data_IF_290981117279
#
_entry.id   IF_290981117279
#
_cell.length_a   1.000
_cell.length_b   1.000
_cell.length_c   1.000
_cell.angle_alpha   90.00
_cell.angle_beta   90.00
_cell.angle_gamma   90.00
#
_symmetry.space_group_name_H-M   'P 1'
#
loop_
_entity.id
_entity.type
_entity.pdbx_description
1 polymer ?
#
# COMPACT_ATOMS: atom_id res chain seq x y z
N UNK A 1 22.28 58.12 -48.30
CA UNK A 1 22.21 58.12 -46.97
C UNK A 1 20.80 57.35 -46.36
N UNK A 2 21.31 56.02 -45.97
CA UNK A 2 20.21 54.95 -45.77
C UNK A 2 20.26 55.14 -43.79
N UNK A 3 19.42 55.22 -42.81
CA UNK A 3 19.62 53.89 -41.86
C UNK A 3 18.60 54.06 -40.99
N UNK A 4 17.74 53.56 -39.98
CA UNK A 4 17.29 53.39 -38.83
C UNK A 4 16.16 53.84 -38.66
N UNK A 5 15.25 53.61 -37.54
CA UNK A 5 14.94 52.37 -36.84
C UNK A 5 13.31 52.32 -37.32
N UNK A 6 13.17 51.26 -37.31
CA UNK A 6 11.32 50.75 -37.39
C UNK A 6 11.29 49.34 -37.87
N UNK A 7 12.40 48.67 -37.47
CA UNK A 7 12.15 47.27 -37.25
C UNK A 7 12.78 46.41 -36.26
N UNK A 8 12.00 46.23 -35.09
CA UNK A 8 12.74 45.94 -33.74
C UNK A 8 11.94 45.61 -32.54
N UNK A 9 10.78 45.14 -32.75
CA UNK A 9 10.11 44.57 -31.51
C UNK A 9 8.89 43.48 -32.40
N UNK A 10 9.57 42.96 -32.91
CA UNK A 10 8.39 41.55 -32.91
C UNK A 10 9.19 40.28 -32.97
N UNK A 11 10.05 40.06 -32.18
CA UNK A 11 10.89 38.49 -31.42
C UNK A 11 10.79 38.84 -30.48
N UNK A 12 10.09 38.67 -29.24
CA UNK A 12 10.14 38.41 -28.09
C UNK A 12 8.80 37.75 -27.22
N UNK A 13 8.31 36.55 -27.83
CA UNK A 13 7.34 35.61 -27.63
C UNK A 13 8.62 34.67 -27.37
N UNK A 14 8.07 33.98 -26.18
CA UNK A 14 8.78 32.70 -25.81
C UNK A 14 8.41 31.75 -26.67
N UNK A 15 9.63 31.26 -27.04
CA UNK A 15 9.29 30.09 -27.29
C UNK A 15 8.44 29.26 -26.69
N UNK A 16 7.19 28.64 -26.12
CA UNK A 16 6.54 28.21 -25.48
C UNK A 16 6.87 26.97 -26.30
N UNK A 17 8.33 26.14 -26.11
CA UNK A 17 7.94 24.56 -26.63
C UNK A 17 6.96 23.89 -25.94
N UNK A 18 5.86 23.81 -26.71
CA UNK A 18 4.92 22.79 -26.55
C UNK A 18 5.34 21.55 -26.64
N UNK A 19 5.98 20.97 -25.67
CA UNK A 19 6.46 19.60 -25.60
C UNK A 19 5.03 18.96 -25.57
N UNK A 20 4.91 18.18 -27.06
CA UNK A 20 3.94 17.87 -27.05
C UNK A 20 4.21 16.26 -26.60
N UNK A 21 3.53 16.01 -25.75
CA UNK A 21 3.22 14.43 -25.47
C UNK A 21 3.25 13.15 -26.33
N UNK A 22 4.40 12.71 -26.47
CA UNK A 22 4.30 11.31 -27.34
C UNK A 22 3.29 9.88 -26.91
N UNK A 23 2.06 9.96 -27.52
CA UNK A 23 1.15 9.52 -26.63
C UNK A 23 1.79 7.70 -27.57
N UNK A 24 2.68 8.00 -28.83
CA UNK A 24 2.55 6.59 -29.09
C UNK A 24 3.66 5.38 -28.39
N UNK A 25 4.80 6.51 -27.83
CA UNK A 25 5.58 6.05 -26.83
C UNK A 25 5.32 5.59 -25.66
N UNK A 26 4.21 6.77 -24.69
CA UNK A 26 3.47 6.39 -23.68
C UNK A 26 3.06 4.96 -24.05
N UNK A 27 2.09 4.78 -24.87
CA UNK A 27 1.23 3.68 -24.84
C UNK A 27 2.06 2.28 -25.31
N UNK A 28 3.15 2.57 -25.66
CA UNK A 28 4.14 1.32 -26.23
C UNK A 28 4.78 1.10 -24.73
N UNK A 29 5.15 1.58 -24.04
CA UNK A 29 5.98 2.00 -22.71
C UNK A 29 5.16 1.07 -21.62
N UNK A 30 3.71 1.43 -21.80
CA UNK A 30 2.30 0.67 -20.96
C UNK A 30 2.11 -0.66 -21.49
N UNK A 31 2.12 -1.20 -22.70
CA UNK A 31 1.76 -2.70 -23.52
C UNK A 31 2.70 -2.81 -23.14
N UNK A 32 3.77 -2.88 -23.04
CA UNK A 32 5.09 -3.73 -23.41
C UNK A 32 4.78 -4.01 -21.33
N UNK A 33 4.87 -3.11 -20.72
CA UNK A 33 4.77 -3.55 -19.23
C UNK A 33 3.69 -4.39 -19.15
N UNK A 34 2.76 -3.93 -19.81
CA UNK A 34 1.47 -5.22 -19.46
C UNK A 34 1.70 -6.95 -20.45
N UNK A 35 2.30 -6.58 -21.20
CA UNK A 35 2.42 -8.09 -21.54
C UNK A 35 3.23 -8.83 -20.94
N UNK A 36 4.59 -8.19 -20.42
CA UNK A 36 5.54 -8.53 -19.77
C UNK A 36 4.83 -9.21 -18.26
N UNK A 37 3.57 -7.91 -17.56
CA UNK A 37 3.54 -8.52 -16.22
C UNK A 37 1.75 -8.73 -16.00
N UNK A 38 1.09 -8.38 -17.03
CA UNK A 38 -0.89 -8.45 -17.38
C UNK A 38 -1.18 -8.99 -16.39
N UNK A 39 -0.21 -10.41 -16.30
CA UNK A 39 -1.15 -11.42 -14.93
C UNK A 39 -0.85 -11.25 -13.85
N UNK A 40 0.62 -10.88 -13.38
CA UNK A 40 0.97 -10.35 -11.80
C UNK A 40 0.26 -9.30 -11.14
N UNK A 41 0.42 -7.86 -12.26
CA UNK A 41 -0.43 -7.09 -12.00
C UNK A 41 -2.02 -6.99 -11.78
N UNK A 42 -2.43 -8.21 -12.62
CA UNK A 42 -3.97 -8.87 -12.64
C UNK A 42 -3.94 -9.04 -11.57
N UNK A 43 -3.33 -10.24 -10.99
CA UNK A 43 -3.35 -10.93 -9.82
C UNK A 43 -3.22 -10.20 -8.68
N UNK A 44 -2.62 -9.38 -8.49
CA UNK A 44 -2.04 -7.93 -7.54
C UNK A 44 -3.04 -7.16 -7.31
N UNK A 45 -4.16 -7.29 -7.98
CA UNK A 45 -5.11 -6.47 -8.20
C UNK A 45 -6.27 -6.37 -6.83
N UNK A 46 -6.17 -8.14 -6.37
CA UNK A 46 -7.05 -8.12 -5.19
C UNK A 46 -6.49 -8.25 -3.94
N UNK A 47 -5.56 -8.43 -3.45
CA UNK A 47 -4.55 -7.67 -2.31
C UNK A 47 -3.47 -7.27 -2.13
N UNK A 48 -3.07 -6.31 -1.84
CA UNK A 48 -2.23 -5.05 -1.23
C UNK A 48 -1.10 -5.99 -0.85
N UNK A 49 -1.77 -6.75 0.10
CA UNK A 49 -0.43 -8.02 1.18
C UNK A 49 -0.04 -9.16 0.70
N UNK A 50 -0.24 -9.21 -0.52
CA UNK A 50 0.64 -11.09 -0.87
C UNK A 50 1.51 -10.21 -2.36
N UNK A 51 1.64 -9.23 -2.04
CA UNK A 51 2.82 -8.96 -3.11
C UNK A 51 4.42 -9.12 -2.60
N UNK A 52 5.44 -9.80 -3.07
CA UNK A 52 6.81 -10.06 -2.86
C UNK A 52 8.09 -8.79 -3.20
N UNK A 53 8.78 -8.95 -2.85
CA UNK A 53 9.89 -8.25 -2.68
C UNK A 53 10.59 -8.61 -4.68
N UNK A 54 10.23 -9.49 -5.21
CA UNK A 54 9.85 -10.06 -6.54
C UNK A 54 9.09 -9.09 -7.41
N UNK A 55 8.59 -9.08 -6.99
CA UNK A 55 7.04 -8.68 -7.90
C UNK A 55 7.46 -7.08 -7.84
N UNK A 56 8.23 -6.36 -6.62
CA UNK A 56 8.09 -5.07 -6.59
C UNK A 56 9.03 -4.35 -7.99
N UNK A 57 9.73 -5.62 -8.03
CA UNK A 57 10.73 -5.39 -9.43
C UNK A 57 9.85 -4.62 -10.46
N UNK A 58 8.91 -5.56 -10.75
CA UNK A 58 8.01 -5.18 -11.84
C UNK A 58 7.11 -3.80 -11.67
N UNK A 59 7.18 -3.71 -10.19
CA UNK A 59 6.16 -2.14 -10.21
C UNK A 59 7.57 -0.89 -10.32
N UNK A 60 8.52 -1.51 -10.41
CA UNK A 60 9.98 0.12 -10.34
C UNK A 60 9.87 0.05 -12.30
N UNK A 61 9.53 -1.18 -13.03
CA UNK A 61 9.30 -0.93 -14.52
C UNK A 61 8.59 -0.08 -14.93
N UNK A 62 7.44 -0.26 -14.23
CA UNK A 62 6.09 0.61 -14.26
C UNK A 62 6.18 1.93 -13.65
N UNK A 63 6.95 2.39 -12.71
CA UNK A 63 7.48 3.45 -12.18
C UNK A 63 7.99 4.33 -13.16
N UNK A 64 9.26 3.91 -13.91
CA UNK A 64 10.16 4.09 -14.91
C UNK A 64 9.20 4.87 -15.90
N UNK A 65 8.12 4.16 -16.50
CA UNK A 65 6.96 4.54 -17.34
C UNK A 65 6.90 5.85 -16.94
N UNK A 66 6.22 5.84 -15.64
CA UNK A 66 5.02 7.09 -15.06
C UNK A 66 6.02 8.32 -14.93
N UNK A 67 7.15 8.14 -14.74
CA UNK A 67 8.46 8.86 -14.41
C UNK A 67 9.03 9.67 -15.42
N UNK A 68 8.44 9.16 -16.87
CA UNK A 68 9.48 9.41 -18.14
C UNK A 68 10.82 9.14 -18.31
N UNK A 69 11.29 7.42 -17.27
CA UNK A 69 12.58 7.65 -17.24
C UNK A 69 13.09 6.35 -18.06
N UNK A 70 13.27 6.78 -19.22
CA UNK A 70 12.86 5.32 -20.65
C UNK A 70 13.49 6.26 -21.19
N UNK A 71 14.55 5.27 -22.00
CA UNK A 71 15.22 5.87 -23.57
C UNK A 71 15.08 6.80 -23.98
N UNK A 72 13.55 6.42 -25.01
CA UNK A 72 13.13 7.39 -25.67
C UNK A 72 11.96 8.28 -24.48
N UNK A 73 11.71 9.47 -23.97
CA UNK A 73 11.13 10.02 -23.21
C UNK A 73 9.92 10.44 -23.91
N UNK A 74 8.88 10.53 -23.28
CA UNK A 74 7.06 10.65 -23.64
C UNK A 74 7.10 12.12 -23.05
N UNK A 75 7.25 12.62 -22.74
CA UNK A 75 7.38 14.06 -22.58
C UNK A 75 5.41 14.34 -22.08
N UNK A 76 5.09 13.61 -21.35
CA UNK A 76 3.42 13.61 -21.14
C UNK A 76 3.40 13.76 -19.88
N UNK A 77 2.28 14.76 -19.96
CA UNK A 77 1.79 15.21 -18.30
C UNK A 77 1.37 14.05 -17.35
N UNK A 78 0.87 14.09 -16.37
CA UNK A 78 0.33 12.97 -15.24
C UNK A 78 -0.74 12.78 -15.75
N UNK A 79 -1.98 14.19 -16.16
CA UNK A 79 -3.21 13.52 -16.47
C UNK A 79 -3.17 12.70 -18.12
N UNK A 80 -2.63 13.14 -19.15
CA UNK A 80 -2.03 12.15 -19.99
C UNK A 80 -1.58 10.91 -19.78
N UNK A 81 -1.19 10.73 -18.88
CA UNK A 81 -0.48 9.51 -18.29
C UNK A 81 -1.41 8.41 -17.91
N UNK A 82 -2.62 9.34 -16.80
CA UNK A 82 -3.56 8.18 -16.24
C UNK A 82 -4.67 7.89 -16.96
N UNK A 83 -5.03 9.13 -18.17
CA UNK A 83 -6.21 8.62 -19.27
C UNK A 83 -5.43 7.46 -20.28
N UNK A 84 -4.28 7.57 -20.52
CA UNK A 84 -3.47 6.66 -21.44
C UNK A 84 -3.81 5.76 -20.81
N UNK A 85 -3.28 5.38 -19.41
CA UNK A 85 -3.42 3.79 -18.47
C UNK A 85 -4.78 3.35 -19.00
N UNK A 86 -5.70 4.35 -18.59
CA UNK A 86 -7.13 3.93 -18.49
C UNK A 86 -7.79 3.36 -19.61
N UNK A 87 -7.42 3.78 -20.72
CA UNK A 87 -7.41 3.46 -21.93
C UNK A 87 -7.06 2.22 -22.25
N UNK A 88 -5.93 1.53 -22.04
CA UNK A 88 -4.74 0.41 -22.31
C UNK A 88 -5.64 -0.48 -21.41
N UNK A 89 -5.73 -0.10 -20.36
CA UNK A 89 -6.54 -0.70 -19.21
C UNK A 89 -8.26 -1.61 -19.51
N UNK A 90 -8.68 -0.64 -20.25
CA UNK A 90 -10.29 -1.14 -21.27
C UNK A 90 -10.24 -1.68 -22.30
N UNK A 91 -9.17 -1.61 -23.06
CA UNK A 91 -8.83 -2.41 -23.95
C UNK A 91 -8.23 -4.05 -23.81
N UNK A 92 -7.34 -3.96 -22.48
CA UNK A 92 -7.17 -5.45 -22.17
C UNK A 92 -8.00 -6.11 -21.29
N UNK A 93 -8.61 -5.16 -20.55
CA UNK A 93 -9.90 -5.96 -19.83
C UNK A 93 -11.00 -6.37 -20.51
N UNK A 94 -11.04 -6.15 -22.24
CA UNK A 94 -12.39 -5.97 -22.89
C UNK A 94 -13.51 -5.53 -21.84
N UNK A 95 -13.41 -4.46 -20.86
CA UNK A 95 -14.43 -3.98 -19.95
C UNK A 95 -14.01 -2.45 -19.94
N UNK A 96 -14.95 -1.66 -20.16
CA UNK A 96 -15.00 -0.19 -19.71
C UNK A 96 -14.88 -0.08 -18.09
N UNK A 97 -14.11 0.64 -17.64
CA UNK A 97 -14.15 0.98 -16.18
C UNK A 97 -13.54 -0.40 -15.20
N UNK A 98 -12.47 -0.84 -15.79
CA UNK A 98 -12.30 -2.44 -15.45
C UNK A 98 -11.42 -2.17 -13.83
N UNK A 99 -11.52 -0.98 -13.69
CA UNK A 99 -10.38 -0.84 -12.53
C UNK A 99 -9.13 -0.14 -13.44
N UNK A 100 -8.73 0.80 -13.02
CA UNK A 100 -7.26 1.57 -13.94
C UNK A 100 -5.86 0.40 -13.16
N UNK A 101 -5.19 0.01 -14.31
CA UNK A 101 -3.53 -0.72 -13.91
C UNK A 101 -3.03 0.11 -12.71
N UNK A 102 -2.70 1.63 -13.02
CA UNK A 102 -2.41 2.87 -12.12
C UNK A 102 -2.90 2.65 -10.81
N UNK A 103 -3.99 2.35 -10.61
CA UNK A 103 -4.83 2.40 -9.13
C UNK A 103 -4.01 1.06 -8.30
N UNK A 104 -4.20 0.13 -9.26
CA UNK A 104 -3.32 -1.40 -8.55
C UNK A 104 -1.75 -0.62 -8.17
N UNK A 105 -0.88 -0.21 -9.28
CA UNK A 105 0.39 0.07 -9.06
C UNK A 105 0.13 1.09 -7.81
N UNK A 106 -0.10 2.21 -7.57
CA UNK A 106 -0.48 3.52 -6.75
C UNK A 106 -0.40 2.73 -4.99
N UNK A 107 -1.92 1.77 -4.97
CA UNK A 107 -1.93 0.95 -3.75
C UNK A 107 -0.51 0.08 -3.55
N UNK A 108 -0.37 -0.55 -4.86
CA UNK A 108 1.17 -1.40 -3.83
C UNK A 108 2.04 -0.44 -3.78
N UNK A 109 2.81 0.90 -4.25
CA UNK A 109 3.66 1.85 -4.06
C UNK A 109 4.42 1.34 -2.35
N UNK A 110 3.45 2.33 -1.63
CA UNK A 110 4.07 1.87 -0.29
C UNK A 110 4.28 0.30 -0.04
N UNK A 111 3.52 -0.73 -0.33
CA UNK A 111 3.89 -1.88 0.17
C UNK A 111 5.17 -2.50 -0.91
N UNK A 112 5.74 -1.78 -1.32
CA UNK A 112 6.73 -2.17 -2.32
C UNK A 112 8.20 -1.07 -1.89
N UNK A 113 7.86 -0.22 -0.66
CA UNK A 113 8.77 0.78 -0.10
C UNK A 113 9.65 -0.40 1.07
N UNK A 114 10.79 0.08 1.50
CA UNK A 114 11.54 -0.51 2.46
C UNK A 114 10.82 -1.24 3.39
N UNK A 115 9.63 0.14 4.09
CA UNK A 115 8.80 -0.22 5.25
C UNK A 115 8.21 -0.86 4.87
N UNK A 116 6.89 -0.71 3.89
CA UNK A 116 6.15 -1.46 3.10
C UNK A 116 6.38 -2.80 3.78
N UNK A 117 7.58 -2.94 2.69
CA UNK A 117 7.83 -4.52 2.64
C UNK A 117 8.76 -5.17 3.92
N UNK A 118 9.08 -4.43 5.12
CA UNK A 118 9.03 -5.04 6.29
C UNK A 118 7.60 -5.35 7.02
N UNK A 119 6.97 -4.35 7.20
CA UNK A 119 5.87 -4.68 7.51
C UNK A 119 5.15 -6.27 6.91
N UNK A 120 5.31 -6.01 5.44
CA UNK A 120 4.66 -7.60 5.15
C UNK A 120 5.60 -8.49 5.22
N UNK A 121 6.87 -8.44 5.71
CA UNK A 121 7.40 -9.25 6.27
C UNK A 121 7.71 -10.32 7.45
N UNK A 122 6.91 -9.06 8.56
CA UNK A 122 7.05 -9.83 9.67
C UNK A 122 5.41 -9.62 10.12
N UNK A 123 4.23 -9.19 9.57
CA UNK A 123 3.07 -9.32 9.69
C UNK A 123 2.08 -10.08 8.93
N UNK A 124 2.75 -10.60 7.69
CA UNK A 124 2.11 -11.22 6.41
C UNK A 124 1.22 -12.12 7.13
N UNK A 125 1.08 -12.91 7.60
CA UNK A 125 -0.09 -13.78 8.00
C UNK A 125 -0.81 -13.20 8.76
N UNK A 126 -1.34 -12.29 9.77
CA UNK A 126 -2.07 -11.57 10.06
C UNK A 126 -2.57 -10.51 9.26
N UNK A 127 -2.21 -9.98 8.61
CA UNK A 127 -2.49 -8.77 7.75
C UNK A 127 -3.44 -9.71 6.49
N UNK A 128 -2.98 -10.67 5.92
CA UNK A 128 -3.96 -12.06 5.51
C UNK A 128 -5.06 -12.12 5.89
N UNK A 129 -5.07 -12.88 6.91
CA UNK A 129 -6.67 -13.29 8.14
C UNK A 129 -7.39 -12.51 8.57
N UNK A 130 -7.14 -10.85 8.73
CA UNK A 130 -7.52 -9.60 9.04
C UNK A 130 -8.26 -9.28 7.82
N UNK A 131 -7.56 -9.19 6.34
CA UNK A 131 -8.20 -9.10 5.05
C UNK A 131 -8.49 -7.78 4.90
N UNK A 132 -6.96 -7.28 5.45
CA UNK A 132 -6.29 -5.47 5.14
C UNK A 132 -5.97 -5.28 3.81
N UNK A 133 -5.76 -6.23 2.90
CA UNK A 133 -5.36 -5.98 1.34
C UNK A 133 -6.88 -5.85 0.78
N UNK A 134 -8.33 -6.41 1.36
CA UNK A 134 -9.55 -6.54 1.13
C UNK A 134 -10.03 -5.17 1.21
N UNK A 135 -9.49 -4.75 2.48
CA UNK A 135 -10.02 -3.44 2.96
C UNK A 135 -9.49 -2.38 2.22
N UNK A 136 -8.34 -2.58 2.23
CA UNK A 136 -7.41 -1.50 1.71
C UNK A 136 -8.21 -0.97 0.08
N UNK A 137 -8.25 -1.92 -0.68
CA UNK A 137 -9.02 -2.09 -1.83
C UNK A 137 -10.46 -0.99 -2.18
N UNK A 138 -11.19 -1.91 -1.35
CA UNK A 138 -12.26 -1.14 -0.90
C UNK A 138 -12.08 0.42 -0.24
N UNK A 139 -11.58 0.56 0.84
CA UNK A 139 -11.54 1.75 0.74
C UNK A 139 -11.57 2.73 0.01
N UNK A 140 -10.08 2.42 -1.10
CA UNK A 140 -9.35 3.07 -2.20
C UNK A 140 -10.84 3.27 -3.01
N UNK A 141 -11.24 1.92 -3.81
CA UNK A 141 -12.68 2.78 -4.19
C UNK A 141 -13.83 3.39 -3.52
N UNK A 142 -13.79 3.84 -2.21
CA UNK A 142 -15.23 4.90 -1.56
C UNK A 142 -14.24 6.19 -2.04
N UNK A 143 -13.17 6.35 -1.29
CA UNK A 143 -12.42 7.51 -1.89
C UNK A 143 -12.30 7.54 -2.62
N UNK A 144 -12.12 7.36 -3.93
CA UNK A 144 -11.99 7.63 -5.56
C UNK A 144 -13.61 8.33 -5.71
N UNK A 145 -14.27 7.06 -5.44
CA UNK A 145 -15.93 7.42 -6.44
C UNK A 145 -16.88 7.94 -5.91
N UNK A 146 -16.56 8.00 -4.36
CA UNK A 146 -17.64 8.88 -3.16
C UNK A 146 -17.26 10.11 -2.75
N UNK A 147 -15.54 10.51 -3.10
CA UNK A 147 -15.30 11.93 -2.18
C UNK A 147 -14.46 12.31 -3.98
N UNK A 148 -13.64 12.30 -4.36
CA UNK A 148 -12.42 12.84 -5.57
C UNK A 148 -13.63 13.06 -6.46
N UNK A 149 -14.54 12.19 -6.57
CA UNK A 149 -15.50 12.22 -7.87
C UNK A 149 -16.96 13.11 -7.74
N UNK A 150 -17.18 13.44 -6.50
CA UNK A 150 -18.10 14.08 -5.97
C UNK A 150 -17.96 15.52 -5.31
N UNK A 151 -16.95 15.59 -4.60
CA UNK A 151 -17.08 16.94 -4.29
C UNK A 151 -16.46 17.79 -4.49
N UNK A 152 -16.32 18.80 -3.76
CA UNK A 152 -16.07 20.27 -4.81
C UNK A 152 -14.01 20.12 -4.64
N UNK A 153 -13.66 20.31 -5.85
CA UNK A 153 -11.78 20.64 -5.23
C UNK A 153 -11.68 21.40 -4.30
N UNK A 154 -12.25 22.10 -3.16
CA UNK A 154 -12.00 22.70 -1.65
C UNK A 154 -12.13 22.04 -0.76
N UNK A 155 -12.85 20.86 -0.80
CA UNK A 155 -13.45 19.90 0.17
C UNK A 155 -12.85 18.76 0.18
N UNK A 156 -12.30 18.10 -1.19
CA UNK A 156 -11.56 16.76 -1.41
C UNK A 156 -10.80 16.60 -0.26
N UNK A 157 -9.50 17.65 -0.32
CA UNK A 157 -8.34 16.83 0.82
C UNK A 157 -8.89 16.77 1.83
N UNK A 158 -9.83 17.71 3.00
CA UNK A 158 -10.27 17.93 4.31
C UNK A 158 -10.85 16.65 4.29
N UNK A 159 -12.28 15.80 3.38
CA UNK A 159 -12.74 14.69 3.21
C UNK A 159 -11.94 13.35 3.64
N UNK A 160 -11.18 13.61 2.34
CA UNK A 160 -10.17 12.34 2.71
C UNK A 160 -9.47 11.95 3.84
N UNK A 161 -8.56 13.15 4.08
CA UNK A 161 -7.79 13.37 5.61
C UNK A 161 -8.98 12.92 6.53
N UNK A 162 -10.16 13.42 7.12
CA UNK A 162 -11.41 12.70 7.65
C UNK A 162 -11.88 10.71 7.76
N UNK A 163 -11.72 10.54 6.82
CA UNK A 163 -12.21 9.29 6.23
C UNK A 163 -10.16 8.69 6.74
N UNK A 164 -9.36 8.64 5.93
CA UNK A 164 -7.82 8.33 6.64
C UNK A 164 -7.85 8.32 8.01
N UNK A 165 -8.46 9.24 8.77
CA UNK A 165 -7.82 8.81 10.19
C UNK A 165 -9.03 7.89 10.57
N UNK A 166 -10.48 7.95 10.17
CA UNK A 166 -11.14 7.22 10.35
C UNK A 166 -10.88 5.58 10.44
N UNK A 167 -10.28 5.24 9.15
CA UNK A 167 -10.00 3.85 8.95
C UNK A 167 -8.21 3.82 9.81
N UNK A 168 -7.55 4.64 10.11
CA UNK A 168 -6.62 4.49 10.95
C UNK A 168 -7.02 4.27 12.22
N UNK A 169 -7.93 4.85 13.19
CA UNK A 169 -8.52 4.42 14.16
C UNK A 169 -9.41 3.24 14.46
N UNK A 170 -9.78 2.74 13.10
CA UNK A 170 -10.71 1.05 12.64
C UNK A 170 -9.25 0.20 13.23
N UNK A 171 -8.65 0.58 12.61
CA UNK A 171 -7.04 -0.61 12.19
C UNK A 171 -6.45 -0.84 13.73
N UNK A 172 -6.74 0.45 14.47
CA UNK A 172 -5.50 0.35 15.78
C UNK A 172 -5.43 -0.46 16.48
N UNK A 173 -4.28 -1.24 16.59
CA UNK A 173 -4.59 -2.84 17.32
C UNK A 173 -4.52 -3.74 16.51
N UNK A 174 -4.75 -3.78 15.20
CA UNK A 174 -4.60 -4.93 14.36
C UNK A 174 -3.16 -5.41 13.82
N UNK A 175 -3.00 -6.70 14.03
CA UNK A 175 -2.00 -7.41 13.43
C UNK A 175 -0.64 -6.36 13.94
N UNK A 176 -0.47 -6.19 15.23
CA UNK A 176 0.30 -5.52 16.45
C UNK A 176 -0.08 -4.40 16.52
N UNK A 177 0.33 -3.04 16.69
CA UNK A 177 0.24 -1.45 17.16
C UNK A 177 -0.53 -1.11 16.53
N UNK A 178 0.36 -0.77 15.35
CA UNK A 178 -0.20 0.38 14.04
C UNK A 178 0.42 0.13 12.83
N UNK A 179 0.75 -1.44 12.42
CA UNK A 179 1.62 -1.93 11.36
C UNK A 179 0.26 -2.13 10.15
N UNK A 180 -1.16 -2.57 10.21
CA UNK A 180 -2.29 -2.44 9.54
C UNK A 180 -2.80 -1.34 9.31
N UNK A 181 -2.48 -0.20 9.98
CA UNK A 181 -3.10 0.90 10.11
C UNK A 181 -2.25 1.68 9.04
N UNK A 182 -0.73 1.81 9.50
CA UNK A 182 0.68 2.37 8.38
C UNK A 182 0.11 1.99 7.01
N UNK A 183 0.57 0.00 7.00
CA UNK A 183 0.33 -0.47 5.52
C UNK A 183 -0.84 0.03 5.02
N UNK A 184 -2.21 0.34 5.33
CA UNK A 184 -3.18 0.60 4.69
C UNK A 184 -3.34 2.46 4.32
N UNK A 185 -3.24 3.43 5.29
CA UNK A 185 -2.79 4.76 4.98
C UNK A 185 -2.26 4.81 4.16
N UNK A 186 -1.35 5.17 4.28
CA UNK A 186 0.30 5.07 3.16
C UNK A 186 -0.13 4.28 2.05
N UNK A 187 -0.76 3.35 1.49
CA UNK A 187 -1.09 2.86 0.49
C UNK A 187 -2.47 3.76 -0.70
N UNK A 188 -2.90 4.11 0.65
CA UNK A 188 -4.37 4.64 -0.14
C UNK A 188 -3.69 5.94 0.00
N UNK A 189 -3.12 7.16 0.60
CA UNK A 189 -2.49 8.53 0.24
C UNK A 189 -1.72 8.22 -0.85
N UNK A 190 -1.10 7.08 -0.96
CA UNK A 190 0.39 6.66 -2.49
C UNK A 190 -1.09 6.97 -3.80
N UNK A 191 -2.03 6.25 -3.45
CA UNK A 191 -3.41 6.03 -4.66
C UNK A 191 -3.70 7.23 -5.11
N UNK A 192 -4.04 7.96 -3.63
CA UNK A 192 -5.10 9.32 -4.24
C UNK A 192 -4.45 10.39 -4.71
N UNK A 193 -3.16 10.12 -4.64
CA UNK A 193 -2.22 11.45 -4.59
C UNK A 193 -1.85 10.88 -6.14
N UNK A 194 -1.43 9.31 -6.13
CA UNK A 194 -1.07 9.24 -7.54
C UNK A 194 -2.01 9.23 -8.55
N UNK A 195 -3.60 9.28 -8.46
CA UNK A 195 -4.45 9.16 -9.50
C UNK A 195 -5.21 10.26 -9.72
N UNK A 196 -5.70 11.07 -8.73
CA UNK A 196 -5.92 11.99 -8.79
C UNK A 196 -5.17 13.56 -8.53
N UNK A 197 -4.04 13.75 -8.75
CA UNK A 197 -3.01 14.80 -8.62
C UNK A 197 -3.50 16.21 -9.11
N UNK A 198 -4.33 16.27 -10.39
CA UNK A 198 -4.81 17.01 -10.67
C UNK A 198 -6.04 18.22 -9.98
N UNK A 199 -6.95 17.33 -9.03
CA UNK A 199 -7.92 17.45 -8.28
C UNK A 199 -7.71 17.56 -6.87
N UNK A 200 -6.31 17.32 -6.05
CA UNK A 200 -5.55 17.66 -5.02
C UNK A 200 -5.30 18.57 -5.20
N UNK A 201 -5.70 20.09 -4.80
CA UNK A 201 -4.94 21.62 -4.37
C UNK A 201 -3.32 21.01 -4.12
N UNK A 202 -2.79 21.54 -4.34
CA UNK A 202 -1.06 22.32 -3.92
C UNK A 202 -1.03 22.35 -2.73
N UNK A 203 -0.96 22.35 -1.87
CA UNK A 203 -1.82 22.18 -0.41
C UNK A 203 -2.65 20.99 0.20
N UNK A 204 -2.54 20.04 -0.20
CA UNK A 204 -3.29 18.80 0.42
C UNK A 204 -2.37 18.12 0.60
N UNK A 205 -2.13 17.84 1.95
CA UNK A 205 -1.21 17.00 2.92
C UNK A 205 -1.88 15.47 2.99
N UNK A 206 -1.97 14.71 2.62
CA UNK A 206 -2.89 13.42 3.10
C UNK A 206 -1.63 13.05 4.14
N UNK A 207 -2.38 12.91 5.55
CA UNK A 207 -1.91 12.64 7.27
C UNK A 207 -2.04 11.18 7.55
N UNK A 208 -0.92 10.56 7.79
CA UNK A 208 -1.13 9.04 8.33
C UNK A 208 -0.45 9.21 9.51
N UNK A 209 -1.42 10.12 10.99
CA UNK A 209 -0.96 10.40 11.64
C UNK A 209 -1.25 9.21 12.89
N UNK A 210 -0.71 8.48 12.96
CA UNK A 210 -0.92 7.45 14.00
C UNK A 210 -0.44 7.61 15.60
N UNK A 211 -0.97 7.29 16.64
CA UNK A 211 -0.83 7.77 17.54
C UNK A 211 -0.95 6.20 18.08
N UNK A 212 0.36 5.81 17.75
CA UNK A 212 0.97 4.91 19.24
C UNK A 212 0.47 5.16 20.95
N UNK A 213 -0.51 4.51 21.48
CA UNK A 213 -0.97 4.31 22.96
C UNK A 213 0.68 4.34 23.34
N UNK A 214 1.46 4.76 24.87
CA UNK A 214 2.39 4.57 25.40
C UNK A 214 1.88 3.20 25.79
N UNK A 215 2.99 2.04 25.66
CA UNK A 215 2.80 0.82 25.99
C UNK A 215 2.56 0.79 27.60
N UNK A 216 1.35 0.81 28.57
CA UNK A 216 1.18 0.32 29.61
C UNK A 216 2.23 -0.72 29.99
N UNK A 217 3.38 -0.45 30.88
CA UNK A 217 4.29 -1.52 31.49
C UNK A 217 3.25 -1.95 32.13
N UNK A 218 3.12 -3.63 31.95
CA UNK A 218 2.69 -4.46 32.99
C UNK A 218 3.66 -4.32 34.23
N UNK A 219 3.49 -3.01 35.12
CA UNK A 219 3.80 -3.21 36.63
C UNK A 219 3.88 -4.54 37.36
N UNK A 220 4.96 -4.66 37.74
CA UNK A 220 4.83 -6.53 38.39
C UNK A 220 4.32 -6.71 39.37
N UNK A 221 3.12 -7.48 39.48
CA UNK A 221 2.31 -7.58 39.88
C UNK A 221 3.17 -8.30 41.55
N UNK A 222 3.43 -7.37 42.55
CA UNK A 222 3.61 -7.60 43.52
C UNK A 222 2.51 -8.99 43.79
N UNK A 223 2.97 -9.95 45.05
CA UNK A 223 1.73 -10.79 45.82
C UNK A 223 2.06 -10.60 46.97
N UNK A 224 0.85 -9.67 47.15
CA UNK A 224 0.15 -9.49 48.57
C UNK A 224 -0.61 -10.91 49.20
N UNK A 225 0.28 -11.22 50.17
CA UNK A 225 -0.20 -12.71 51.12
C UNK A 225 -1.14 -11.79 51.99
N UNK A 226 -2.05 -12.20 52.09
CA UNK A 226 -3.45 -12.22 52.84
C UNK A 226 -3.81 -13.60 52.93
N UNK A 227 -3.60 -14.43 54.60
CA UNK A 227 -4.45 -15.19 54.50
C UNK A 227 -5.56 -14.95 55.28
N UNK A 228 -6.66 -16.06 55.10
CA UNK A 228 -7.93 -16.39 55.77
C UNK A 228 -9.10 -16.79 55.40
N UNK A 229 -9.01 -18.11 55.15
CA UNK A 229 -10.67 -18.74 55.66
C UNK A 229 -10.98 -20.40 55.55
N UNK A 230 -11.01 -21.61 56.82
CA UNK A 230 -11.70 -22.36 57.08
C UNK A 230 -10.68 -23.66 56.63
N UNK A 231 -10.83 -23.96 57.62
CA UNK A 231 -10.41 -25.53 58.00
C UNK A 231 -11.19 -26.11 57.71
N UNK A 232 -11.78 -27.46 56.97
CA UNK A 232 -11.94 -28.39 57.88
C UNK A 232 -12.28 -29.62 56.90
N UNK A 233 -11.51 -30.69 56.94
CA UNK A 233 -12.12 -32.13 56.13
C UNK A 233 -11.22 -32.62 54.82
N UNK A 234 -10.80 -33.83 56.39
CA UNK A 234 -9.82 -35.00 55.32
C UNK A 234 -10.74 -35.94 54.68
N UNK A 235 -9.57 -36.36 53.55
CA UNK A 235 -8.87 -38.30 53.46
C UNK A 235 -8.00 -38.39 52.46
N UNK A 236 -7.24 -39.24 52.85
CA UNK A 236 -6.42 -40.16 52.20
C UNK A 236 -6.29 -40.33 50.64
N UNK A 237 -4.75 -40.95 50.79
CA UNK A 237 -4.20 -41.50 49.06
C UNK A 237 -3.70 -40.96 48.56
N UNK A 238 -2.56 -40.94 48.27
CA UNK A 238 -1.25 -42.00 48.01
C UNK A 238 -1.48 -42.52 46.80
N UNK A 239 -0.18 -42.52 46.50
CA UNK A 239 0.85 -42.80 44.91
C UNK A 239 0.36 -42.09 43.62
N UNK A 240 1.30 -41.85 43.01
CA UNK A 240 3.08 -42.31 42.46
C UNK A 240 3.24 -41.42 40.94
N UNK A 241 5.10 -41.73 41.31
CA UNK A 241 5.58 -41.78 39.73
C UNK A 241 5.31 -39.80 39.03
N UNK A 242 6.51 -39.29 39.37
CA UNK A 242 7.09 -38.74 38.35
C UNK A 242 8.05 -39.19 37.33
N UNK A 243 7.95 -39.29 36.09
CA UNK A 243 9.01 -39.27 35.02
C UNK A 243 8.83 -39.51 33.57
N UNK A 244 8.25 -38.17 33.49
CA UNK A 244 7.63 -38.17 32.15
C UNK A 244 9.35 -37.94 31.30
N UNK A 245 10.35 -37.33 31.67
CA UNK A 245 11.55 -37.47 30.91
C UNK A 245 12.22 -38.57 30.38
N UNK A 246 11.53 -39.96 31.04
CA UNK A 246 12.56 -40.49 30.26
C UNK A 246 12.01 -41.95 29.19
N UNK A 247 11.21 -41.25 28.30
CA UNK A 247 10.29 -41.69 27.59
C UNK A 247 10.44 -41.33 25.99
N UNK A 248 10.84 -40.13 26.10
CA UNK A 248 11.28 -39.72 24.63
C UNK A 248 12.48 -40.02 24.29
N UNK A 249 13.92 -40.44 24.63
CA UNK A 249 15.11 -40.50 24.73
C UNK A 249 15.21 -41.65 24.02
N UNK A 250 14.20 -42.97 23.90
CA UNK A 250 14.28 -44.35 23.29
C UNK A 250 13.69 -44.43 22.07
N UNK A 251 12.94 -43.58 21.87
CA UNK A 251 12.24 -43.56 20.46
C UNK A 251 13.20 -42.57 19.34
N UNK A 252 13.95 -41.80 19.64
CA UNK A 252 14.95 -41.19 18.56
C UNK A 252 15.76 -42.06 18.28
N UNK A 253 16.20 -43.14 19.70
CA UNK A 253 17.19 -43.94 18.76
C UNK A 253 16.86 -45.05 17.95
N UNK A 254 15.73 -45.18 17.83
CA UNK A 254 15.39 -46.87 16.89
C UNK A 254 14.75 -46.46 15.82
N UNK A 255 15.23 -44.54 15.14
CA UNK A 255 14.47 -44.42 14.03
C UNK A 255 15.84 -43.87 13.29
N UNK A 256 17.11 -44.02 13.54
CA UNK A 256 18.42 -43.99 12.93
C UNK A 256 18.95 -45.24 12.22
N UNK A 257 18.37 -46.62 12.09
CA UNK A 257 18.66 -47.71 11.91
C UNK A 257 18.38 -48.35 10.38
N UNK A 258 17.06 -47.71 10.14
CA UNK A 258 16.30 -48.05 8.76
C UNK A 258 16.44 -47.05 7.55
N UNK A 259 17.08 -46.17 7.14
CA UNK A 259 17.31 -45.38 6.07
C UNK A 259 18.87 -44.84 6.08
#
# INVERSE_FOLDING_TARGET
MQLRFLFGLLLLLPQCSSQTCNYVGLVKCFIKILDDWAWTLYELKDNVVTITQEQCQHLHQLDRCIKDDIPEPHQCSHSEIVETSNTVSDLLTHRKGSGTFLRSYYLLTYACSPEGQDILSNHRTCLKSEKIGEMTISAGTYLSENIVDKETDEDICEKINEKLQAYIGAMTGICDKTEAAQLMCNSLTTMIQGLHADKLGENCKLDCNIVVEPEEKDDEMEPNVAAEHNALGAITDANNIGNVVTILCTILAYIAIQF
#
